data_IF_419087637444
#
_entry.id   IF_419087637444
#
_cell.length_a   1.000
_cell.length_b   1.000
_cell.length_c   1.000
_cell.angle_alpha   90.00
_cell.angle_beta   90.00
_cell.angle_gamma   90.00
#
_symmetry.space_group_name_H-M   'P 1'
#
loop_
_entity.id
_entity.type
_entity.pdbx_description
1 polymer ?
#
# COMPACT_ATOMS: atom_id res chain seq x y z
N UNK A 1 2.65 -1.44 19.28
CA UNK A 1 2.49 -0.58 18.31
C UNK A 1 0.98 -0.45 17.60
N UNK A 2 0.26 0.38 17.83
CA UNK A 2 -0.95 -0.40 16.92
C UNK A 2 -0.82 -0.94 16.25
N UNK A 3 -2.02 -2.03 16.10
CA UNK A 3 -2.20 -2.68 14.73
C UNK A 3 -3.40 -1.97 13.93
N UNK A 4 -2.62 -2.36 12.75
CA UNK A 4 -3.70 -1.74 11.15
C UNK A 4 -5.03 -2.63 11.09
N UNK A 5 -6.37 -1.97 11.12
CA UNK A 5 -7.42 -2.73 10.98
C UNK A 5 -7.81 -2.98 9.70
N UNK A 6 -8.02 -4.37 9.52
CA UNK A 6 -8.76 -5.06 8.51
C UNK A 6 -9.93 -5.49 8.53
N UNK A 7 -10.64 -4.94 7.28
CA UNK A 7 -11.80 -5.23 6.85
C UNK A 7 -11.68 -6.99 6.34
N UNK A 8 -12.58 -7.76 6.50
CA UNK A 8 -12.36 -8.83 4.96
C UNK A 8 -13.12 -9.53 4.56
N UNK A 9 -13.48 -9.44 3.12
CA UNK A 9 -14.36 -9.43 2.35
C UNK A 9 -14.56 -11.13 1.81
N UNK A 10 -15.48 -12.01 2.05
CA UNK A 10 -15.03 -13.47 1.49
C UNK A 10 -17.06 -13.41 0.84
N UNK A 11 -16.77 -14.90 -0.15
CA UNK A 11 -18.21 -15.54 -0.69
C UNK A 11 -18.31 -16.89 -0.09
N UNK A 12 -17.63 -17.31 0.66
CA UNK A 12 -17.44 -18.68 0.78
C UNK A 12 -16.99 -19.55 1.71
N UNK A 13 -16.18 -20.31 2.00
CA UNK A 13 -15.66 -21.46 2.80
C UNK A 13 -14.68 -20.40 3.88
N UNK A 14 -14.13 -19.11 3.39
CA UNK A 14 -12.58 -18.69 4.27
C UNK A 14 -11.68 -18.78 4.19
N UNK A 15 -11.34 -19.71 3.48
CA UNK A 15 -9.68 -20.35 3.51
C UNK A 15 -8.58 -19.10 4.09
N UNK A 16 -8.64 -18.80 2.80
CA UNK A 16 -7.83 -17.04 3.10
C UNK A 16 -8.04 -16.23 4.00
N UNK A 17 -9.11 -15.97 4.82
CA UNK A 17 -10.07 -15.95 5.16
C UNK A 17 -9.20 -16.05 7.03
N UNK A 18 -9.47 -17.62 7.28
CA UNK A 18 -8.77 -18.57 8.10
C UNK A 18 -7.24 -17.69 8.32
N UNK A 19 -6.24 -18.16 7.03
CA UNK A 19 -4.91 -17.98 7.33
C UNK A 19 -4.67 -16.29 8.00
N UNK A 20 -5.11 -15.58 7.21
CA UNK A 20 -5.14 -13.80 7.54
C UNK A 20 -5.15 -13.68 9.10
N UNK A 21 -6.19 -14.28 9.56
CA UNK A 21 -6.96 -14.59 10.93
C UNK A 21 -5.95 -15.23 11.86
N UNK A 22 -5.94 -16.52 11.63
CA UNK A 22 -4.64 -16.91 12.73
C UNK A 22 -3.17 -16.11 12.45
N UNK A 23 -3.10 -15.31 11.55
CA UNK A 23 -1.75 -14.86 11.27
C UNK A 23 -2.16 -13.59 12.40
N UNK A 24 -3.05 -13.18 12.36
CA UNK A 24 -3.09 -11.89 13.21
C UNK A 24 -3.31 -12.02 14.15
N UNK A 25 -3.39 -13.19 15.37
CA UNK A 25 -3.19 -13.87 16.36
C UNK A 25 -1.72 -13.88 17.08
N UNK A 26 -0.55 -14.05 16.06
CA UNK A 26 0.33 -13.80 16.57
C UNK A 26 1.02 -12.48 17.00
N UNK A 27 1.68 -12.17 18.18
CA UNK A 27 1.85 -11.24 18.91
C UNK A 27 2.62 -9.64 17.82
N UNK A 28 3.64 -10.19 17.05
CA UNK A 28 4.43 -9.40 16.21
C UNK A 28 3.30 -9.23 14.61
N UNK A 29 2.38 -9.53 14.61
CA UNK A 29 1.18 -9.61 13.39
C UNK A 29 0.81 -7.79 13.27
N UNK A 30 1.18 -7.08 12.64
CA UNK A 30 1.11 -5.55 12.70
C UNK A 30 -0.26 -4.99 12.40
N UNK A 31 -1.52 -6.10 12.24
CA UNK A 31 -2.57 -6.18 11.92
C UNK A 31 -3.67 -6.86 12.54
N UNK A 32 -4.75 -6.45 12.54
CA UNK A 32 -6.15 -7.24 13.20
C UNK A 32 -7.19 -7.28 12.62
N UNK A 33 -8.23 -8.05 12.85
CA UNK A 33 -9.43 -8.40 12.05
C UNK A 33 -10.51 -7.94 12.00
N UNK A 34 -10.92 -6.69 11.92
CA UNK A 34 -11.90 -5.70 12.81
C UNK A 34 -12.96 -6.41 12.74
N UNK A 35 -13.48 -6.90 10.76
CA UNK A 35 -15.07 -7.01 10.46
C UNK A 35 -14.31 -8.21 9.49
N UNK A 36 -15.34 -9.37 9.51
CA UNK A 36 -15.63 -10.51 8.58
C UNK A 36 -16.82 -9.82 7.71
N UNK A 37 -17.29 -10.01 6.56
CA UNK A 37 -17.90 -9.29 5.62
C UNK A 37 -18.45 -10.43 4.82
N UNK A 38 -19.64 -10.83 4.64
CA UNK A 38 -19.90 -11.56 3.30
C UNK A 38 -21.27 -11.13 2.63
N UNK A 39 -21.38 -11.69 0.76
CA UNK A 39 -21.95 -11.40 0.08
C UNK A 39 -23.22 -12.17 0.24
N UNK A 40 -23.16 -13.53 0.93
CA UNK A 40 -23.77 -14.67 1.22
C UNK A 40 -23.90 -14.62 2.96
N UNK A 41 -25.00 -14.71 3.49
CA UNK A 41 -25.09 -14.85 5.04
C UNK A 41 -24.78 -16.00 5.33
N UNK A 42 -25.16 -16.97 4.89
CA UNK A 42 -25.01 -18.46 5.10
C UNK A 42 -23.38 -19.23 4.63
N UNK A 43 -22.55 -18.21 3.98
CA UNK A 43 -20.85 -18.01 4.04
C UNK A 43 -20.14 -19.10 5.49
N UNK A 44 -19.71 -19.81 5.07
CA UNK A 44 -19.30 -20.93 6.06
C UNK A 44 -18.20 -20.26 7.15
N UNK A 45 -16.79 -19.33 6.30
CA UNK A 45 -16.38 -18.23 6.74
C UNK A 45 -16.69 -17.37 7.84
N UNK A 46 -18.24 -17.04 7.83
CA UNK A 46 -18.69 -16.64 9.11
C UNK A 46 -18.90 -16.81 10.15
N UNK A 47 -18.98 -18.21 10.10
CA UNK A 47 -19.36 -18.85 11.20
C UNK A 47 -17.79 -19.39 11.75
N UNK A 48 -16.92 -19.50 11.29
CA UNK A 48 -15.32 -19.67 11.80
C UNK A 48 -15.02 -18.02 12.33
N UNK A 49 -15.54 -16.92 11.33
CA UNK A 49 -15.03 -15.81 12.45
C UNK A 49 -15.78 -15.93 13.31
N UNK A 50 -16.61 -15.88 13.49
CA UNK A 50 -17.78 -15.61 14.88
C UNK A 50 -17.04 -16.40 15.57
N UNK A 51 -16.91 -17.41 15.30
CA UNK A 51 -15.82 -18.74 16.65
C UNK A 51 -14.97 -18.53 17.21
N UNK A 52 -14.34 -17.35 16.26
CA UNK A 52 -13.02 -16.99 16.71
C UNK A 52 -12.97 -15.45 17.49
N UNK A 53 -13.96 -15.11 17.78
CA UNK A 53 -14.48 -13.75 18.34
C UNK A 53 -14.09 -12.29 17.37
N UNK A 54 -14.77 -12.96 16.37
CA UNK A 54 -14.25 -11.70 15.12
C UNK A 54 -15.68 -10.94 14.66
N UNK A 55 -15.82 -9.66 14.77
CA UNK A 55 -17.29 -9.58 14.61
C UNK A 55 -17.23 -9.42 12.85
N UNK A 56 -18.90 -9.76 12.64
CA UNK A 56 -19.12 -10.54 11.37
C UNK A 56 -20.46 -9.85 10.39
N UNK A 57 -20.78 -9.57 9.47
CA UNK A 57 -21.49 -9.32 8.45
C UNK A 57 -21.99 -10.25 7.38
N UNK A 58 -23.42 -10.67 7.65
CA UNK A 58 -23.50 -11.31 6.42
C UNK A 58 -25.03 -10.83 5.61
N UNK A 59 -24.96 -10.06 4.55
CA UNK A 59 -25.78 -9.84 3.78
C UNK A 59 -26.17 -10.66 2.50
N UNK A 60 -27.44 -11.32 1.92
CA UNK A 60 -27.14 -11.18 0.38
C UNK A 60 -27.22 -10.30 -0.82
N UNK A 61 -26.35 -10.43 -1.51
CA UNK A 61 -26.71 -9.65 -2.35
C UNK A 61 -27.13 -10.03 -3.88
N UNK A 62 -28.38 -10.82 -3.79
CA UNK A 62 -29.32 -11.19 -4.35
C UNK A 62 -30.75 -10.04 -4.52
N UNK A 63 -30.72 -9.84 -6.01
CA UNK A 63 -31.60 -8.52 -6.48
C UNK A 63 -31.44 -6.77 -5.74
N UNK A 64 -30.21 -6.99 -5.58
CA UNK A 64 -29.39 -5.68 -5.31
C UNK A 64 -28.67 -5.56 -6.65
N UNK A 65 -29.00 -3.85 -7.40
CA UNK A 65 -27.62 -3.64 -7.67
C UNK A 65 -26.04 -3.26 -7.17
N UNK A 66 -25.41 -3.28 -8.21
CA UNK A 66 -23.81 -3.39 -7.44
C UNK A 66 -23.52 -2.43 -6.51
N UNK A 67 -23.86 -1.15 -6.78
CA UNK A 67 -23.57 0.04 -5.73
C UNK A 67 -24.13 0.02 -4.73
N UNK A 68 -25.97 -0.16 -4.75
CA UNK A 68 -25.92 -0.65 -3.87
C UNK A 68 -25.48 -1.56 -2.81
N UNK A 69 -25.84 -2.62 -3.10
CA UNK A 69 -25.07 -3.51 -2.02
C UNK A 69 -23.47 -3.17 -1.40
N UNK A 70 -22.64 -2.59 -2.80
CA UNK A 70 -21.19 -2.01 -2.22
C UNK A 70 -21.00 -1.02 -0.91
N UNK A 71 -22.51 -0.04 -0.76
CA UNK A 71 -22.72 0.91 0.37
C UNK A 71 -22.98 0.14 1.21
N UNK A 72 -23.82 -0.87 1.58
CA UNK A 72 -23.94 -1.17 2.63
C UNK A 72 -22.34 -2.11 3.01
N UNK A 73 -21.35 -2.30 2.79
CA UNK A 73 -20.42 -3.42 2.75
C UNK A 73 -19.54 -1.90 3.21
N UNK A 74 -19.41 -1.00 2.44
CA UNK A 74 -18.25 0.23 2.92
C UNK A 74 -19.03 0.70 4.55
N UNK A 75 -20.21 0.83 4.28
CA UNK A 75 -20.74 1.57 5.50
C UNK A 75 -20.66 0.72 6.95
N UNK A 76 -20.82 -1.05 7.01
CA UNK A 76 -20.42 -1.85 7.89
C UNK A 76 -18.55 -2.03 8.17
N UNK A 77 -17.82 -1.95 6.85
CA UNK A 77 -16.09 -1.42 7.35
C UNK A 77 -15.98 -0.16 7.78
N UNK A 78 -16.54 1.06 7.77
CA UNK A 78 -16.66 2.27 8.11
C UNK A 78 -16.61 2.13 10.00
N UNK A 79 -17.96 1.47 10.07
CA UNK A 79 -18.41 1.59 11.73
C UNK A 79 -17.62 0.47 12.17
N UNK A 80 -16.96 -0.67 11.76
CA UNK A 80 -15.65 -1.03 12.27
C UNK A 80 -14.49 -0.33 12.77
N UNK A 81 -14.65 0.55 11.95
CA UNK A 81 -13.01 1.37 11.80
C UNK A 81 -12.38 0.63 10.95
N UNK A 82 -12.10 0.09 10.11
CA UNK A 82 -11.26 -0.84 9.19
C UNK A 82 -10.55 0.67 8.22
N UNK A 83 -9.00 0.23 8.07
CA UNK A 83 -8.28 1.52 7.85
C UNK A 83 -8.06 0.61 6.38
N UNK A 84 -8.28 -0.76 6.38
CA UNK A 84 -7.78 -1.88 4.96
C UNK A 84 -8.89 -2.82 4.79
N UNK A 85 -8.52 -2.89 3.46
CA UNK A 85 -9.85 -4.48 3.45
C UNK A 85 -8.93 -5.59 1.84
N UNK A 86 -9.09 -6.66 2.64
CA UNK A 86 -8.91 -7.80 2.67
C UNK A 86 -9.82 -8.49 1.33
N UNK A 87 -9.68 -8.70 0.12
CA UNK A 87 -10.17 -9.45 -0.28
C UNK A 87 -10.43 -10.94 -0.60
N UNK A 88 -10.71 -12.04 0.19
CA UNK A 88 -10.17 -13.22 0.65
C UNK A 88 -11.37 -14.38 -0.54
N UNK A 89 -11.21 -14.60 -1.20
CA UNK A 89 -12.29 -15.22 -2.11
C UNK A 89 -13.36 -14.65 -1.83
N UNK A 90 -13.21 -13.07 -2.49
CA UNK A 90 -14.69 -12.32 -2.55
C UNK A 90 -14.71 -12.52 -4.22
N UNK A 91 -16.02 -13.00 -4.84
CA UNK A 91 -16.32 -13.98 -6.25
C UNK A 91 -17.30 -12.63 -6.16
N UNK A 92 -17.15 -11.46 -6.03
CA UNK A 92 -17.99 -10.39 -7.09
C UNK A 92 -17.60 -9.39 -7.37
N UNK A 93 -17.55 -8.20 -8.14
CA UNK A 93 -17.22 -7.74 -9.03
C UNK A 93 -17.31 -6.43 -8.15
N UNK A 94 -16.59 -5.44 -7.46
CA UNK A 94 -16.58 -4.06 -6.80
C UNK A 94 -17.26 -2.72 -7.61
N UNK A 95 -17.74 -1.99 -7.44
CA UNK A 95 -18.31 -0.56 -8.17
C UNK A 95 -17.00 0.08 -8.08
N UNK A 96 -16.72 1.13 -9.20
CA UNK A 96 -15.35 1.78 -9.35
C UNK A 96 -15.87 3.18 -8.17
N UNK A 97 -16.64 3.02 -7.73
CA UNK A 97 -17.29 4.24 -6.42
C UNK A 97 -16.49 3.21 -5.06
N UNK A 98 -16.74 1.96 -4.67
CA UNK A 98 -16.48 1.17 -3.64
C UNK A 98 -14.62 1.54 -3.82
N UNK A 99 -14.38 0.80 -5.06
CA UNK A 99 -12.73 0.88 -5.20
C UNK A 99 -11.88 1.72 -5.61
N UNK A 100 -12.56 3.54 -5.35
CA UNK A 100 -12.13 4.63 -5.16
C UNK A 100 -12.31 5.26 -3.81
N UNK A 101 -13.17 4.79 -3.33
CA UNK A 101 -13.36 4.69 -1.81
C UNK A 101 -12.35 4.33 -0.83
N UNK A 102 -11.58 3.02 -1.61
CA UNK A 102 -10.50 2.70 -0.66
C UNK A 102 -9.10 2.16 -1.30
N UNK A 103 -9.45 3.12 -2.45
CA UNK A 103 -7.86 3.08 -3.36
C UNK A 103 -6.28 3.15 -2.39
N UNK A 104 -5.43 2.63 -3.04
CA UNK A 104 -4.21 2.13 -1.96
C UNK A 104 -4.67 1.70 -0.46
N UNK A 105 -5.44 1.01 -0.36
CA UNK A 105 -5.74 0.13 0.95
C UNK A 105 -6.74 -1.00 0.66
N UNK A 106 -6.51 -1.79 -0.07
CA UNK A 106 -7.36 -3.02 -0.86
C UNK A 106 -6.71 -3.61 -1.15
N UNK A 107 -6.28 -4.75 -0.44
CA UNK A 107 -5.78 -5.90 -1.39
C UNK A 107 -6.62 -7.12 -2.34
N UNK A 108 -6.28 -7.96 -2.94
CA UNK A 108 -6.92 -9.19 -3.22
C UNK A 108 -5.68 -10.20 -3.41
N UNK A 109 -5.89 -11.53 -3.56
CA UNK A 109 -5.55 -12.63 -3.59
C UNK A 109 -5.99 -13.12 -5.03
N UNK A 110 -5.36 -13.18 -5.94
CA UNK A 110 -5.78 -14.06 -7.26
C UNK A 110 -4.94 -15.59 -7.32
N UNK A 111 -6.06 -16.23 -7.87
CA UNK A 111 -5.15 -18.10 -8.15
C UNK A 111 -4.73 -18.19 -9.49
N UNK A 112 -3.80 -17.15 -9.70
CA UNK A 112 -2.42 -17.27 -10.54
C UNK A 112 -1.32 -16.02 -10.89
N UNK A 113 -0.54 -16.74 -11.18
CA UNK A 113 0.54 -15.44 -11.67
C UNK A 113 0.54 -14.22 -12.64
N UNK A 114 -0.51 -13.71 -11.91
CA UNK A 114 -1.02 -12.31 -12.64
C UNK A 114 0.31 -11.63 -13.61
N UNK A 115 0.23 -11.04 -14.78
CA UNK A 115 -0.86 -10.94 -15.69
C UNK A 115 -1.53 -12.32 -16.37
N UNK A 116 -0.29 -13.29 -16.22
CA UNK A 116 -1.60 -14.92 -16.88
C UNK A 116 -2.73 -14.78 -15.79
N UNK A 117 -3.79 -15.72 -16.80
CA UNK A 117 -4.86 -15.81 -16.19
C UNK A 117 -6.04 -15.02 -15.23
N UNK A 118 -6.56 -13.72 -15.67
CA UNK A 118 -7.05 -13.02 -15.09
C UNK A 118 -8.63 -13.82 -14.73
N UNK A 119 -9.59 -13.57 -13.99
CA UNK A 119 -11.06 -13.82 -13.99
C UNK A 119 -11.01 -15.47 -13.47
N UNK A 120 -12.26 -16.28 -13.80
CA UNK A 120 -12.16 -17.44 -12.94
C UNK A 120 -11.27 -18.52 -13.50
N UNK A 121 -11.55 -19.79 -13.23
CA UNK A 121 -11.05 -21.26 -13.74
C UNK A 121 -9.40 -21.14 -14.09
N UNK A 122 -8.94 -20.00 -13.45
CA UNK A 122 -7.21 -19.97 -13.64
C UNK A 122 -6.23 -21.12 -13.72
N UNK A 123 -6.71 -22.36 -12.51
CA UNK A 123 -6.20 -23.86 -12.63
C UNK A 123 -6.22 -24.33 -13.77
N UNK A 124 -7.76 -24.74 -14.71
CA UNK A 124 -7.58 -24.97 -15.85
C UNK A 124 -7.36 -24.95 -16.87
N UNK A 125 -7.34 -23.05 -16.74
CA UNK A 125 -6.61 -22.54 -18.04
C UNK A 125 -4.98 -22.31 -17.97
N UNK A 126 -4.48 -22.85 -16.82
CA UNK A 126 -2.85 -23.03 -16.92
C UNK A 126 -2.64 -24.75 -17.38
N UNK A 127 -3.71 -25.43 -16.72
CA UNK A 127 -3.64 -26.82 -17.48
C UNK A 127 -3.38 -27.04 -19.33
N UNK A 128 -4.75 -26.42 -19.29
CA UNK A 128 -4.90 -26.61 -21.06
C UNK A 128 -3.93 -25.66 -21.85
N UNK A 129 -3.33 -24.58 -21.23
CA UNK A 129 -2.06 -23.80 -21.94
C UNK A 129 -0.55 -24.86 -21.85
N UNK A 130 -0.61 -25.78 -21.05
CA UNK A 130 0.39 -26.47 -20.80
C UNK A 130 1.52 -25.65 -20.05
N UNK A 131 1.24 -24.89 -19.29
CA UNK A 131 2.57 -24.61 -18.27
C UNK A 131 2.80 -25.23 -17.68
N UNK A 132 4.47 -25.00 -17.07
CA UNK A 132 5.13 -25.64 -16.07
C UNK A 132 4.88 -25.26 -14.73
N UNK A 133 4.36 -24.98 -14.46
CA UNK A 133 4.31 -23.58 -13.31
C UNK A 133 2.52 -22.69 -13.25
N UNK A 134 1.73 -23.11 -12.50
CA UNK A 134 0.50 -21.79 -11.69
C UNK A 134 1.19 -21.21 -10.79
N UNK A 135 0.82 -20.93 -9.73
CA UNK A 135 0.29 -20.06 -8.75
C UNK A 135 -0.27 -19.07 -8.74
N UNK A 136 0.11 -18.00 -7.60
CA UNK A 136 -1.34 -16.99 -7.09
C UNK A 136 -0.12 -15.42 -6.91
N UNK A 137 -0.99 -14.77 -6.87
CA UNK A 137 -0.36 -13.19 -6.81
C UNK A 137 -1.45 -12.36 -5.66
N UNK A 138 -0.50 -11.78 -4.96
CA UNK A 138 -1.42 -10.67 -3.93
C UNK A 138 -1.23 -9.74 -4.83
N UNK A 139 -2.30 -8.54 -4.83
CA UNK A 139 -1.86 -7.19 -5.67
C UNK A 139 -3.13 -6.05 -5.13
N UNK A 140 -2.88 -4.94 -5.26
CA UNK A 140 -3.61 -3.71 -5.09
C UNK A 140 -4.68 -4.10 -5.71
N UNK A 141 -6.16 -3.60 -5.28
CA UNK A 141 -7.18 -3.28 -6.28
C UNK A 141 -7.63 -2.46 -7.19
N UNK A 142 -7.68 -2.55 -8.45
CA UNK A 142 -7.93 -0.92 -8.96
C UNK A 142 -9.48 -1.38 -9.34
N UNK A 143 -9.77 -0.14 -10.42
CA UNK A 143 -10.78 -0.64 -11.03
C UNK A 143 -11.07 -1.33 -12.43
N UNK A 144 -10.14 -1.51 -12.62
CA UNK A 144 -9.96 -2.66 -13.90
C UNK A 144 -9.70 -4.40 -12.82
N UNK A 145 -10.19 -5.40 -13.40
CA UNK A 145 -10.14 -6.66 -13.17
C UNK A 145 -8.59 -7.00 -13.22
N UNK A 146 -8.33 -7.62 -11.72
CA UNK A 146 -6.98 -8.12 -11.65
C UNK A 146 -5.76 -7.31 -12.48
N UNK A 147 -5.90 -5.81 -12.08
CA UNK A 147 -4.53 -5.28 -13.03
C UNK A 147 -3.94 -4.35 -12.28
N UNK A 148 -4.06 -4.84 -10.57
CA UNK A 148 -3.41 -3.61 -10.30
C UNK A 148 -2.11 -3.99 -9.89
N UNK A 149 -1.14 -2.82 -9.18
CA UNK A 149 0.48 -3.53 -8.91
C UNK A 149 0.46 -5.31 -8.22
N UNK A 150 1.20 -5.98 -8.32
CA UNK A 150 1.58 -6.97 -8.21
C UNK A 150 2.24 -6.44 -6.67
N UNK A 151 1.92 -7.06 -5.72
CA UNK A 151 2.77 -7.11 -4.57
C UNK A 151 3.57 -8.46 -4.41
N UNK A 152 3.16 -9.79 -4.53
CA UNK A 152 3.63 -10.36 -4.06
C UNK A 152 3.36 -11.79 -5.44
N UNK A 153 3.99 -12.79 -5.42
CA UNK A 153 3.61 -13.78 -6.48
C UNK A 153 4.38 -15.08 -5.42
N UNK A 154 3.48 -16.27 -5.78
CA UNK A 154 4.23 -17.44 -5.40
C UNK A 154 4.07 -18.75 -6.46
N UNK A 155 4.63 -19.14 -7.02
CA UNK A 155 5.14 -20.01 -7.80
C UNK A 155 4.71 -21.62 -7.42
N UNK A 156 3.93 -22.25 -7.95
CA UNK A 156 3.76 -23.58 -7.97
C UNK A 156 3.81 -24.85 -9.14
N UNK A 157 4.72 -25.75 -8.91
CA UNK A 157 4.94 -26.27 -10.01
C UNK A 157 3.47 -26.88 -10.23
N UNK A 158 3.44 -27.60 -11.55
CA UNK A 158 2.27 -28.61 -12.14
C UNK A 158 2.82 -29.46 -12.55
N UNK A 159 2.71 -30.43 -11.90
CA UNK A 159 2.68 -31.93 -12.24
C UNK A 159 2.07 -32.74 -12.52
N UNK A 160 2.98 -34.12 -13.24
CA UNK A 160 2.35 -34.68 -14.40
C UNK A 160 1.15 -35.25 -14.07
N UNK A 161 -0.11 -35.33 -14.43
CA UNK A 161 -1.21 -35.91 -14.15
C UNK A 161 -2.50 -34.96 -13.13
N UNK A 162 -2.05 -33.93 -12.43
CA UNK A 162 -2.33 -33.15 -12.15
C UNK A 162 -3.99 -32.27 -12.95
N UNK A 163 -4.74 -32.76 -11.82
CA UNK A 163 -6.20 -31.93 -11.83
C UNK A 163 -6.33 -30.60 -11.98
N UNK A 164 -7.59 -29.88 -12.45
CA UNK A 164 -7.44 -28.55 -11.48
C UNK A 164 -7.90 -28.37 -10.21
N UNK A 165 -8.36 -29.41 -9.67
CA UNK A 165 -8.98 -29.73 -8.14
C UNK A 165 -7.27 -30.02 -7.11
N UNK A 166 -6.60 -30.76 -7.40
CA UNK A 166 -5.48 -30.83 -7.25
C UNK A 166 -4.31 -29.89 -7.28
N UNK A 167 -3.95 -29.24 -8.42
CA UNK A 167 -3.52 -27.77 -8.57
C UNK A 167 -4.15 -26.72 -7.59
N UNK A 168 -5.46 -26.63 -7.48
CA UNK A 168 -5.78 -25.56 -6.64
C UNK A 168 -5.57 -26.00 -5.47
N UNK A 169 -5.75 -27.47 -4.61
CA UNK A 169 -5.10 -27.54 -3.40
C UNK A 169 -4.01 -27.17 -3.25
N UNK A 170 -3.11 -27.16 -3.75
CA UNK A 170 -1.65 -26.86 -4.13
C UNK A 170 -1.22 -25.28 -3.77
N UNK A 171 -2.24 -25.03 -4.68
CA UNK A 171 -2.12 -23.06 -5.04
C UNK A 171 -2.47 -22.39 -3.80
N UNK A 172 -3.88 -23.30 -3.24
CA UNK A 172 -4.16 -22.48 -1.35
C UNK A 172 -3.50 -22.78 -0.47
N UNK A 173 -2.43 -23.75 -0.68
CA UNK A 173 -1.19 -23.65 0.44
C UNK A 173 -0.53 -22.18 0.38
N UNK A 174 0.13 -22.06 -0.50
CA UNK A 174 0.98 -20.55 -1.35
C UNK A 174 0.10 -19.60 -1.20
N UNK A 175 -1.41 -19.62 -1.42
CA UNK A 175 -2.04 -18.63 -1.12
C UNK A 175 -1.85 -18.27 0.31
N UNK A 176 -2.34 -18.97 1.30
CA UNK A 176 -2.34 -18.77 2.79
C UNK A 176 -0.79 -18.37 3.41
N UNK A 177 0.08 -18.45 2.54
CA UNK A 177 1.57 -18.47 3.33
C UNK A 177 1.88 -16.65 2.37
N UNK A 178 1.41 -16.30 1.51
CA UNK A 178 1.71 -15.02 0.84
C UNK A 178 0.57 -13.94 1.93
N UNK A 179 -0.03 -14.72 1.00
CA UNK A 179 -1.40 -12.82 1.98
C UNK A 179 -1.03 -12.51 3.18
N UNK A 180 -1.22 -13.12 4.03
CA UNK A 180 -0.63 -12.98 5.19
C UNK A 180 0.49 -12.17 5.41
N UNK A 181 1.78 -12.54 4.56
CA UNK A 181 2.62 -12.25 4.95
C UNK A 181 2.75 -10.30 4.02
N UNK A 182 1.93 -10.76 2.89
CA UNK A 182 1.68 -9.71 2.34
C UNK A 182 1.18 -8.52 2.92
N UNK A 183 -0.07 -8.74 3.50
CA UNK A 183 -0.68 -7.45 4.18
C UNK A 183 0.02 -6.99 5.12
N UNK A 184 0.68 -8.25 5.95
CA UNK A 184 1.34 -7.78 6.90
C UNK A 184 2.31 -6.53 6.63
N UNK A 185 3.22 -6.45 5.21
CA UNK A 185 4.37 -5.41 4.43
C UNK A 185 3.28 -4.55 4.22
N UNK A 186 2.56 -4.93 3.51
CA UNK A 186 1.54 -3.47 2.92
C UNK A 186 0.79 -2.63 4.12
N UNK A 187 0.20 -3.15 4.96
CA UNK A 187 -0.08 -1.87 5.86
C UNK A 187 1.03 -1.26 7.47
N UNK A 188 2.62 -1.80 6.82
CA UNK A 188 3.47 -1.63 7.31
C UNK A 188 4.35 -0.22 6.25
N UNK A 189 3.98 -0.69 5.35
CA UNK A 189 4.86 -0.26 4.05
C UNK A 189 4.79 1.33 4.28
N UNK A 190 3.82 2.29 4.92
CA UNK A 190 4.09 3.82 5.47
C UNK A 190 5.42 3.84 6.55
N UNK A 191 5.59 3.23 6.80
CA UNK A 191 6.89 3.38 7.59
C UNK A 191 7.89 2.66 6.79
N UNK A 192 7.98 1.72 6.09
CA UNK A 192 9.41 1.17 5.31
C UNK A 192 10.46 2.17 4.81
N UNK A 193 11.43 2.19 5.10
CA UNK A 193 12.28 2.96 4.24
C UNK A 193 12.48 3.61 2.75
N UNK A 194 12.19 1.81 1.98
CA UNK A 194 11.75 1.82 0.39
C UNK A 194 10.96 2.47 -0.07
N UNK A 195 9.75 2.38 1.02
CA UNK A 195 8.63 3.00 0.07
C UNK A 195 8.74 4.54 0.18
N UNK A 196 9.27 5.01 1.45
CA UNK A 196 9.10 6.19 1.95
C UNK A 196 9.99 6.98 1.15
N UNK A 197 11.27 6.04 -0.04
CA UNK A 197 12.06 6.93 -0.50
C UNK A 197 11.32 6.96 -1.97
N UNK A 198 10.29 5.86 -2.16
CA UNK A 198 9.65 5.90 -3.45
C UNK A 198 8.65 6.81 -3.69
N UNK A 199 8.25 7.37 -2.68
CA UNK A 199 7.05 8.40 -2.31
C UNK A 199 7.81 10.14 -2.31
N UNK A 200 9.44 9.85 -1.68
CA UNK A 200 10.24 11.43 -1.97
C UNK A 200 10.28 11.18 -3.62
N UNK A 201 10.99 9.98 -4.38
CA UNK A 201 11.10 10.12 -5.44
C UNK A 201 10.60 10.65 -6.51
N UNK A 202 9.50 9.87 -6.38
CA UNK A 202 7.66 10.39 -7.08
C UNK A 202 7.62 11.94 -7.39
N UNK A 203 8.30 12.59 -6.24
CA UNK A 203 7.50 14.32 -5.71
C UNK A 203 8.65 14.96 -6.46
N UNK A 204 10.01 14.65 -6.53
CA UNK A 204 11.09 14.71 -7.08
C UNK A 204 11.85 15.12 -8.25
N UNK A 205 10.78 13.71 -8.96
CA UNK A 205 10.89 13.83 -10.18
C UNK A 205 10.16 14.52 -11.19
N UNK A 206 9.10 14.83 -10.16
CA UNK A 206 7.87 15.38 -11.01
C UNK A 206 8.47 17.22 -11.16
N UNK A 207 9.38 17.77 -10.44
CA UNK A 207 9.85 18.77 -10.27
C UNK A 207 11.37 18.58 -11.53
N UNK A 208 11.23 20.02 -12.44
CA UNK A 208 11.98 20.17 -13.55
C UNK A 208 13.68 19.66 -13.82
N UNK A 209 14.20 18.82 -14.68
CA UNK A 209 16.00 18.86 -14.41
C UNK A 209 16.45 18.23 -12.92
N UNK A 210 15.79 17.59 -12.56
CA UNK A 210 15.92 16.81 -11.39
C UNK A 210 16.87 15.93 -11.74
N UNK A 211 17.65 15.25 -10.77
CA UNK A 211 18.88 14.10 -10.90
C UNK A 211 18.66 13.49 -9.49
N UNK A 212 19.51 12.27 -9.52
CA UNK A 212 19.23 11.64 -8.07
C UNK A 212 20.91 11.32 -7.74
N UNK A 213 21.99 10.92 -7.32
CA UNK A 213 22.68 10.78 -6.84
C UNK A 213 22.90 10.26 -5.45
N UNK A 214 23.90 9.43 -4.84
CA UNK A 214 24.00 8.93 -4.15
C UNK A 214 25.39 9.81 -3.29
N UNK A 215 25.51 10.18 -2.11
CA UNK A 215 26.20 11.34 -1.41
C UNK A 215 26.06 10.83 -0.29
N UNK A 216 27.06 10.72 0.59
CA UNK A 216 27.56 10.18 1.83
C UNK A 216 26.62 8.98 2.19
N UNK A 217 26.42 7.59 1.25
CA UNK A 217 25.68 7.06 1.47
C UNK A 217 24.29 6.90 2.15
N UNK A 218 23.33 8.17 1.15
CA UNK A 218 22.32 8.96 1.08
C UNK A 218 22.14 9.21 0.11
N UNK A 219 20.41 8.52 -0.95
CA UNK A 219 20.25 8.89 -1.67
C UNK A 219 19.71 10.58 -1.35
N UNK A 220 20.50 11.37 -2.45
CA UNK A 220 20.35 12.97 -2.64
C UNK A 220 19.86 13.41 -3.94
N UNK A 221 18.97 14.73 -4.14
CA UNK A 221 18.64 14.81 -5.28
C UNK A 221 19.08 16.71 -5.71
N UNK A 222 19.44 16.73 -6.50
CA UNK A 222 19.59 18.12 -6.71
C UNK A 222 19.16 18.76 -8.46
N UNK A 223 19.12 19.78 -8.87
CA UNK A 223 19.19 20.17 -10.21
C UNK A 223 20.32 19.37 -10.71
N UNK A 224 20.02 19.10 -12.43
CA UNK A 224 20.94 18.05 -12.99
C UNK A 224 22.30 19.21 -13.46
N UNK A 225 23.87 18.78 -12.66
CA UNK A 225 24.84 19.09 -12.70
C UNK A 225 24.87 20.48 -12.01
N UNK A 226 24.01 20.76 -10.88
CA UNK A 226 23.26 21.83 -10.26
C UNK A 226 23.23 21.54 -8.66
N UNK A 227 23.21 22.54 -8.01
CA UNK A 227 22.99 21.93 -6.50
C UNK A 227 21.84 21.26 -6.09
N UNK A 228 22.56 20.73 -4.86
CA UNK A 228 21.05 19.98 -4.19
C UNK A 228 20.03 20.47 -3.58
N UNK A 229 19.32 20.18 -3.84
CA UNK A 229 17.63 20.58 -2.88
C UNK A 229 17.26 19.71 -1.62
N UNK A 230 16.90 18.18 -2.01
CA UNK A 230 16.68 17.41 -0.98
C UNK A 230 17.89 15.99 -0.56
N UNK A 231 17.71 15.25 0.61
CA UNK A 231 18.49 14.63 1.00
C UNK A 231 16.84 13.37 1.67
N UNK A 232 17.82 11.81 1.22
CA UNK A 232 16.58 11.10 2.02
C UNK A 232 17.68 10.55 3.27
N UNK A 233 17.46 10.65 4.16
CA UNK A 233 18.15 10.10 5.29
C UNK A 233 17.39 8.77 6.06
N UNK A 234 17.97 7.84 6.31
CA UNK A 234 17.46 6.79 7.02
C UNK A 234 18.80 6.12 7.95
N UNK A 235 18.10 6.12 9.24
CA UNK A 235 19.10 6.06 10.68
C UNK A 235 20.67 6.47 10.50
N UNK A 236 20.72 7.44 9.99
CA UNK A 236 21.96 8.02 9.64
C UNK A 236 22.66 8.21 10.86
N UNK A 237 22.72 8.13 12.13
CA UNK A 237 22.72 8.47 13.25
C UNK A 237 22.88 7.46 14.17
N UNK A 238 22.26 6.42 13.86
CA UNK A 238 21.71 5.18 14.68
C UNK A 238 20.32 5.56 15.73
N UNK A 239 19.80 6.67 15.08
CA UNK A 239 18.39 7.57 15.73
C UNK A 239 17.84 6.78 15.38
N UNK A 240 17.10 5.65 14.29
CA UNK A 240 16.05 5.01 13.77
C UNK A 240 14.89 6.76 13.20
N UNK A 241 15.50 7.46 12.83
CA UNK A 241 14.78 8.23 12.07
C UNK A 241 14.84 8.12 10.44
N UNK A 242 13.42 8.67 9.47
CA UNK A 242 13.38 8.80 8.32
C UNK A 242 13.10 9.48 8.04
N UNK A 243 13.94 10.67 7.36
CA UNK A 243 13.59 11.91 7.37
C UNK A 243 13.70 12.33 5.62
N UNK A 244 13.52 13.41 5.35
CA UNK A 244 13.60 14.13 4.62
C UNK A 244 14.29 15.48 4.69
N UNK A 245 15.64 15.66 4.40
CA UNK A 245 16.21 17.00 4.48
C UNK A 245 15.98 18.01 3.61
N UNK A 246 15.72 18.78 3.71
CA UNK A 246 14.96 20.60 2.58
C UNK A 246 15.41 21.81 3.38
N UNK A 247 15.81 22.21 1.99
CA UNK A 247 16.45 23.68 2.06
C UNK A 247 15.55 24.52 2.83
N UNK A 248 15.76 25.39 3.79
CA UNK A 248 14.47 26.47 4.12
C UNK A 248 15.12 28.17 3.47
N UNK A 249 14.14 28.91 3.14
CA UNK A 249 14.38 30.13 2.36
C UNK A 249 14.97 31.38 3.18
N UNK A 250 14.62 30.55 4.96
CA UNK A 250 15.99 31.74 5.88
C UNK A 250 15.68 30.68 7.21
N UNK A 251 17.06 30.90 8.14
CA UNK A 251 17.15 30.60 8.99
C UNK A 251 15.56 30.73 10.20
N UNK A 252 14.97 31.76 10.48
CA UNK A 252 14.19 31.89 10.91
C UNK A 252 12.90 30.66 10.77
N UNK A 253 12.77 30.58 9.26
CA UNK A 253 11.77 29.70 8.77
C UNK A 253 12.05 28.22 9.71
N UNK A 254 13.63 27.69 9.84
CA UNK A 254 13.78 26.81 10.12
C UNK A 254 13.70 26.31 11.83
N UNK A 255 13.24 27.48 12.37
CA UNK A 255 12.94 27.87 13.46
C UNK A 255 11.31 28.01 14.07
N UNK A 256 10.55 28.52 13.04
CA UNK A 256 9.20 28.33 13.11
C UNK A 256 8.53 26.81 12.95
N UNK A 257 8.94 26.00 12.00
CA UNK A 257 8.72 24.75 11.63
C UNK A 257 8.66 24.17 13.09
N UNK A 258 10.12 23.96 13.33
CA UNK A 258 10.54 23.14 14.78
C UNK A 258 9.85 23.59 15.86
N UNK A 259 9.43 24.65 16.00
CA UNK A 259 8.52 25.38 17.31
C UNK A 259 6.75 24.77 16.76
N UNK A 260 6.77 24.74 15.62
CA UNK A 260 4.78 24.39 15.34
C UNK A 260 4.81 22.89 15.60
N UNK A 261 5.91 22.19 14.83
CA UNK A 261 6.09 20.35 15.20
C UNK A 261 6.88 20.29 15.78
N UNK A 262 7.43 19.71 16.90
CA UNK A 262 9.02 19.52 17.54
C UNK A 262 9.43 17.82 16.89
N UNK A 263 8.33 17.08 16.75
CA UNK A 263 8.44 15.52 16.92
C UNK A 263 8.72 15.70 14.93
N UNK A 264 7.88 16.51 14.36
CA UNK A 264 7.83 16.32 12.89
C UNK A 264 9.38 16.59 12.32
N UNK A 265 9.92 18.15 12.82
CA UNK A 265 10.58 19.21 12.13
C UNK A 265 11.91 19.48 13.14
N UNK A 266 13.48 18.89 12.63
CA UNK A 266 14.74 18.91 13.56
C UNK A 266 15.33 19.65 12.58
N UNK A 267 16.51 20.12 13.64
CA UNK A 267 18.03 20.75 13.09
C UNK A 267 18.57 19.57 12.56
N UNK A 268 18.88 19.30 11.33
CA UNK A 268 20.09 18.40 10.25
C UNK A 268 21.50 18.46 11.49
N UNK A 269 21.98 17.87 11.52
CA UNK A 269 23.36 17.95 11.87
C UNK A 269 24.57 18.03 11.06
N UNK A 270 25.32 18.96 10.41
CA UNK A 270 26.35 19.37 9.82
C UNK A 270 24.99 20.27 8.21
N UNK A 271 24.42 20.16 8.02
CA UNK A 271 23.51 20.87 7.19
C UNK A 271 23.40 22.48 7.43
N UNK A 272 24.08 22.65 8.95
CA UNK A 272 23.43 24.17 9.25
C UNK A 272 22.07 25.03 9.24
N UNK A 273 21.48 25.64 9.38
CA UNK A 273 20.42 26.76 9.90
C UNK A 273 19.55 26.98 8.46
N UNK A 274 20.58 26.35 7.16
CA UNK A 274 20.19 26.82 5.93
C UNK A 274 18.79 25.18 5.04
N UNK A 275 18.59 24.73 6.41
CA UNK A 275 18.19 22.83 5.93
C UNK A 275 17.13 22.49 7.19
N UNK A 276 16.23 21.88 6.84
CA UNK A 276 15.46 20.96 7.58
C UNK A 276 15.01 19.92 7.83
N UNK A 277 15.42 19.09 8.39
CA UNK A 277 14.89 17.23 8.92
C UNK A 277 13.29 17.58 8.93
N UNK A 278 12.56 16.82 8.05
CA UNK A 278 11.34 16.43 7.92
C UNK A 278 11.04 14.99 8.28
N UNK A 279 10.66 14.62 9.39
CA UNK A 279 10.47 12.88 9.57
C UNK A 279 9.20 12.45 8.77
N UNK A 280 8.73 11.17 8.03
CA UNK A 280 8.46 10.75 7.37
C UNK A 280 8.06 9.40 7.43
N UNK A 281 8.32 8.77 8.75
CA UNK A 281 8.24 7.80 9.45
C UNK A 281 7.12 7.82 10.25
N UNK A 282 6.11 8.59 10.56
CA UNK A 282 6.04 9.02 11.92
C UNK A 282 4.54 8.35 11.59
N UNK A 283 3.76 7.53 10.06
CA UNK A 283 2.87 7.16 9.96
C UNK A 283 1.70 7.71 9.08
N UNK A 284 1.95 9.12 9.34
CA UNK A 284 0.69 10.35 9.66
C UNK A 284 1.06 11.38 8.24
N UNK A 285 2.03 11.23 7.47
CA UNK A 285 2.98 12.11 6.39
C UNK A 285 1.79 12.70 5.65
N UNK A 286 2.06 13.60 5.79
CA UNK A 286 1.01 14.13 4.49
C UNK A 286 1.83 14.83 3.85
N UNK A 287 1.31 14.20 2.64
CA UNK A 287 2.61 13.92 1.31
C UNK A 287 2.31 15.33 0.41
N UNK A 288 1.34 16.23 0.77
CA UNK A 288 1.15 17.31 -0.37
C UNK A 288 2.10 18.15 0.43
N UNK A 289 1.96 18.56 1.95
CA UNK A 289 2.60 19.14 2.13
C UNK A 289 4.41 19.26 2.21
N UNK A 290 4.67 17.58 2.08
CA UNK A 290 5.97 17.26 2.00
C UNK A 290 6.26 17.96 0.44
N UNK A 291 5.57 17.81 -0.45
CA UNK A 291 5.32 17.90 -2.25
C UNK A 291 5.81 19.54 -2.24
N UNK A 292 5.08 20.16 -1.43
CA UNK A 292 5.12 21.93 -1.22
C UNK A 292 6.73 22.21 -0.68
N UNK A 293 7.26 21.01 -0.10
CA UNK A 293 8.63 21.97 0.86
C UNK A 293 9.31 21.34 0.17
N UNK A 294 9.50 20.42 -0.84
CA UNK A 294 10.02 19.93 -1.90
C UNK A 294 10.37 20.95 -3.04
N UNK A 295 9.60 21.27 -3.19
CA UNK A 295 9.10 22.05 -4.30
C UNK A 295 9.86 23.62 -4.36
N UNK A 296 9.46 24.20 -2.82
CA UNK A 296 10.16 25.40 -1.92
C UNK A 296 11.46 25.19 -1.88
N UNK A 297 12.04 24.07 -1.43
CA UNK A 297 13.70 23.56 -1.77
C UNK A 297 14.38 23.72 -3.20
N UNK A 298 13.68 23.49 -3.43
CA UNK A 298 14.23 23.28 -5.60
C UNK A 298 13.99 24.80 -5.90
N UNK A 299 13.01 25.65 -5.84
CA UNK A 299 13.31 26.68 -5.94
C UNK A 299 14.39 28.09 -5.95
N UNK A 300 14.87 27.20 -4.27
CA UNK A 300 16.14 27.75 -3.52
C UNK A 300 17.24 27.76 -4.44
N UNK A 301 17.17 26.66 -5.33
CA UNK A 301 18.44 26.37 -6.58
C UNK A 301 18.39 26.39 -7.85
N UNK A 302 17.42 26.45 -8.12
CA UNK A 302 16.58 26.68 -9.66
C UNK A 302 17.21 27.65 -10.23
N UNK A 303 17.57 27.45 -11.82
CA UNK A 303 17.57 28.23 -12.17
C UNK A 303 16.41 28.62 -12.83
N UNK A 304 16.70 30.53 -12.38
CA UNK A 304 15.40 31.53 -12.62
C UNK A 304 14.86 30.65 -14.51
N UNK A 305 15.35 30.32 -15.10
CA UNK A 305 14.47 29.88 -16.51
C UNK A 305 13.08 29.11 -16.11
N UNK A 306 13.86 28.05 -14.98
CA UNK A 306 13.05 26.78 -14.68
C UNK A 306 11.50 27.19 -13.80
N UNK A 307 12.01 28.36 -13.04
CA UNK A 307 11.02 28.98 -12.19
C UNK A 307 9.96 29.30 -12.97
N UNK A 308 10.09 30.09 -13.77
CA UNK A 308 9.38 30.98 -14.69
C UNK A 308 8.32 29.76 -15.24
N UNK A 309 8.79 28.87 -16.16
CA UNK A 309 7.98 27.69 -16.24
C UNK A 309 6.86 27.24 -15.42
N UNK A 310 7.27 27.07 -14.58
CA UNK A 310 6.58 26.56 -13.40
C UNK A 310 5.46 27.72 -13.30
N UNK A 311 5.76 29.01 -13.00
CA UNK A 311 4.84 29.92 -12.18
C UNK A 311 4.07 30.00 -13.68
N UNK A 312 4.48 29.84 -14.93
CA UNK A 312 3.95 30.30 -16.54
C UNK A 312 2.71 29.21 -16.19
N UNK A 313 2.76 28.07 -15.85
CA UNK A 313 2.09 26.74 -16.05
C UNK A 313 0.89 26.82 -14.56
N UNK A 314 1.32 27.96 -13.71
CA UNK A 314 0.30 27.79 -12.63
C UNK A 314 -0.69 28.81 -12.67
N UNK A 315 -0.68 29.25 -13.75
CA UNK A 315 -1.48 30.73 -13.74
C UNK A 315 -2.89 30.07 -14.73
N UNK A 316 -2.39 29.21 -15.65
CA UNK A 316 -3.23 28.69 -16.42
C UNK A 316 -4.22 27.29 -15.78
#
# INVERSE_FOLDING_TARGET
>A
MQKAKVGVLISGRGSNMAALLYAAKHPSCPYEIVLVAANDPEAPGLTLAAAEGIATFGQSHKGMKRAEFDRIIDGELRKAGAEYVALAGYMRLLSPEFVAGWEGRMLNIHPSLLPKYKGLDTHQKALDAGDSHAGCSVHIVTAELDDGPVLGQTEVAILPGDTADSLAARILMAEHQLYSRTLADFVTRERQPEWLLGKVRERVFALPQTDEVTSHGMPCFGIEKGKKFAYFTQDHHGDGIIAVLVKTTAPEEQAMLIESDPARYYRPAYFGDGWVGIRVDLGDTDWDQISERLERSWREVAPRKLTTLIDAADEF
#
